data_IF_101586259139
#
_entry.id   IF_101586259139
#
_cell.length_a   1.000
_cell.length_b   1.000
_cell.length_c   1.000
_cell.angle_alpha   90.00
_cell.angle_beta   90.00
_cell.angle_gamma   90.00
#
_symmetry.space_group_name_H-M   'P 1'
#
loop_
_entity.id
_entity.type
_entity.pdbx_description
1 polymer ?
#
# COMPACT_ATOMS: atom_id res chain seq x y z
N UNK A 1 35.69 5.83 -15.84
CA UNK A 1 36.23 7.48 -15.91
C UNK A 1 37.89 6.76 -15.26
N UNK A 2 38.63 7.49 -15.62
CA UNK A 2 40.22 7.52 -14.88
C UNK A 2 40.86 8.81 -14.94
N UNK A 3 40.66 9.57 -13.40
CA UNK A 3 41.25 10.54 -13.01
C UNK A 3 42.80 10.05 -12.55
N UNK A 4 43.68 10.58 -12.89
CA UNK A 4 44.74 10.38 -11.92
C UNK A 4 45.71 8.97 -12.34
N UNK A 5 44.95 8.07 -12.50
CA UNK A 5 45.68 6.60 -12.85
C UNK A 5 44.84 5.73 -12.18
N UNK A 6 43.70 6.00 -11.70
CA UNK A 6 42.61 5.59 -10.80
C UNK A 6 41.72 5.60 -11.07
N UNK A 7 41.19 3.94 -11.55
CA UNK A 7 39.72 3.40 -12.28
C UNK A 7 38.79 3.66 -11.52
N UNK A 8 38.19 5.08 -11.53
CA UNK A 8 36.87 5.55 -10.93
C UNK A 8 35.56 4.16 -12.04
N UNK A 9 34.96 3.54 -11.70
CA UNK A 9 34.08 2.93 -11.91
C UNK A 9 32.70 3.42 -12.09
N UNK A 10 32.22 4.11 -12.86
CA UNK A 10 30.82 4.67 -12.83
C UNK A 10 29.88 3.73 -12.51
N UNK A 11 29.03 3.48 -11.15
CA UNK A 11 28.07 2.94 -11.03
C UNK A 11 27.29 3.60 -11.71
N UNK A 12 26.52 2.99 -13.40
CA UNK A 12 25.70 3.75 -13.95
C UNK A 12 23.97 3.24 -12.88
N UNK A 13 24.28 2.16 -12.34
CA UNK A 13 23.07 1.24 -11.85
C UNK A 13 23.19 1.52 -10.44
N UNK A 14 22.63 2.26 -9.63
CA UNK A 14 22.83 1.83 -7.99
C UNK A 14 21.87 0.61 -7.63
N UNK A 15 22.51 0.11 -6.61
CA UNK A 15 21.11 -1.04 -6.13
C UNK A 15 20.08 -0.78 -5.04
N UNK A 16 19.75 0.88 -5.35
CA UNK A 16 18.62 0.99 -4.70
C UNK A 16 17.42 1.14 -6.04
N UNK A 17 17.72 -0.48 -6.23
CA UNK A 17 16.35 -0.57 -7.22
C UNK A 17 14.90 -0.64 -5.94
N UNK A 18 14.49 0.41 -6.39
CA UNK A 18 12.90 0.35 -5.75
C UNK A 18 11.84 -0.98 -6.49
N UNK A 19 11.18 -1.54 -5.59
CA UNK A 19 10.94 -2.82 -5.53
C UNK A 19 9.50 -2.46 -5.11
N UNK A 20 8.28 -3.17 -5.97
CA UNK A 20 6.93 -3.21 -6.06
C UNK A 20 6.70 -3.93 -4.58
N UNK A 21 5.62 -3.30 -3.97
CA UNK A 21 5.21 -3.71 -1.87
C UNK A 21 4.37 -5.08 -2.75
N UNK A 22 3.97 -5.20 -3.79
CA UNK A 22 2.85 -6.58 -4.22
C UNK A 22 3.62 -7.60 -4.16
N UNK A 23 5.05 -7.63 -5.39
CA UNK A 23 5.23 -8.46 -5.95
C UNK A 23 6.56 -8.89 -5.55
N UNK A 24 7.61 -7.93 -4.65
CA UNK A 24 8.80 -7.47 -4.34
C UNK A 24 9.82 -7.73 -5.43
N UNK A 25 9.49 -7.83 -6.59
CA UNK A 25 10.35 -7.51 -7.90
C UNK A 25 10.61 -5.80 -8.47
N UNK A 26 11.99 -6.18 -8.67
CA UNK A 26 12.03 -4.25 -9.27
C UNK A 26 11.01 -3.60 -9.90
N UNK A 27 10.87 -2.22 -9.80
CA UNK A 27 9.75 -1.28 -10.40
C UNK A 27 10.81 -0.89 -11.48
N UNK A 28 10.04 -0.99 -12.82
CA UNK A 28 11.11 -0.29 -14.01
C UNK A 28 10.14 0.58 -13.89
N UNK A 29 10.84 2.35 -14.22
CA UNK A 29 10.50 3.78 -14.29
C UNK A 29 9.86 4.47 -13.29
N UNK A 30 8.77 5.07 -13.55
CA UNK A 30 7.62 5.71 -12.30
C UNK A 30 6.85 4.27 -11.74
N UNK A 31 6.99 4.76 -10.34
CA UNK A 31 6.25 3.37 -9.73
C UNK A 31 4.71 4.39 -9.25
N UNK A 32 3.26 3.35 -9.54
CA UNK A 32 2.32 3.92 -9.26
C UNK A 32 2.19 3.85 -7.82
N UNK A 33 1.79 4.87 -7.27
CA UNK A 33 1.85 4.98 -5.69
C UNK A 33 0.60 4.94 -5.25
N UNK A 34 -0.09 4.21 -4.23
CA UNK A 34 -1.43 3.79 -3.56
C UNK A 34 -1.10 4.37 -2.08
N UNK A 35 -2.05 5.31 -1.92
CA UNK A 35 -2.14 5.79 -0.53
C UNK A 35 -3.65 4.57 0.09
N UNK A 36 -3.64 4.84 1.02
CA UNK A 36 -5.12 4.75 2.05
C UNK A 36 -5.17 5.78 2.70
N UNK A 37 -6.34 6.39 2.29
CA UNK A 37 -7.00 7.89 3.00
C UNK A 37 -7.83 7.28 3.90
N UNK A 38 -6.94 7.21 5.16
CA UNK A 38 -7.26 7.18 6.79
C UNK A 38 -8.39 8.15 7.45
N UNK A 39 -9.55 8.39 6.33
CA UNK A 39 -10.55 9.35 6.78
C UNK A 39 -11.35 8.77 8.75
N UNK A 40 -10.89 7.70 9.54
CA UNK A 40 -11.05 7.52 10.51
C UNK A 40 -10.16 7.59 11.85
N UNK A 41 -8.89 8.15 11.29
CA UNK A 41 -8.02 8.93 12.17
C UNK A 41 -8.99 9.80 13.02
N UNK A 42 -8.74 9.91 14.48
CA UNK A 42 -9.15 10.86 15.46
C UNK A 42 -8.10 12.05 15.45
N UNK A 43 -8.88 13.63 15.06
CA UNK A 43 -7.75 14.16 15.24
C UNK A 43 -6.52 14.57 16.23
N UNK A 44 -6.66 13.76 17.22
CA UNK A 44 -6.45 13.49 18.68
C UNK A 44 -4.74 12.77 17.89
N UNK A 45 -3.48 13.58 18.66
CA UNK A 45 -2.52 12.98 18.51
C UNK A 45 -2.61 11.79 19.19
N UNK A 46 -2.29 10.18 18.46
CA UNK A 46 -2.10 9.21 19.09
C UNK A 46 -1.08 9.14 19.73
N UNK A 47 -1.49 7.74 20.86
CA UNK A 47 -0.40 7.57 21.73
C UNK A 47 1.50 7.23 21.02
N UNK A 48 2.32 7.79 21.69
CA UNK A 48 3.99 7.18 20.66
C UNK A 48 4.02 5.60 21.08
N UNK A 49 3.05 5.20 22.38
CA UNK A 49 3.14 3.78 22.18
C UNK A 49 2.53 2.65 21.33
N UNK A 50 1.37 3.59 20.86
CA UNK A 50 0.47 2.96 20.11
C UNK A 50 0.94 2.84 18.33
N UNK A 51 0.52 1.59 17.88
CA UNK A 51 1.14 1.27 16.52
C UNK A 51 -0.57 1.68 15.10
N UNK A 52 0.06 2.87 14.74
CA UNK A 52 -1.06 3.50 13.73
C UNK A 52 -1.74 2.25 13.23
N UNK A 53 -2.57 1.74 13.14
CA UNK A 53 -4.04 0.94 12.73
C UNK A 53 -3.97 0.57 11.29
N UNK A 54 -3.87 1.71 10.82
CA UNK A 54 -3.66 1.75 9.35
C UNK A 54 -2.06 2.31 8.82
N UNK A 55 -1.28 1.90 8.06
CA UNK A 55 -0.40 2.77 7.85
C UNK A 55 -1.17 3.50 6.09
N UNK A 56 -1.05 4.99 6.07
CA UNK A 56 -1.33 5.54 4.91
C UNK A 56 -0.47 5.64 3.30
N UNK A 57 0.46 5.48 3.44
CA UNK A 57 1.85 4.99 2.61
C UNK A 57 2.36 5.92 2.48
N UNK A 58 2.92 6.42 1.41
CA UNK A 58 2.74 5.73 0.15
C UNK A 58 3.35 4.50 -0.08
N UNK A 59 2.49 3.51 -1.28
CA UNK A 59 3.04 1.96 -1.13
C UNK A 59 3.47 1.96 -2.59
N UNK A 60 4.45 1.34 -3.19
CA UNK A 60 4.53 1.79 -4.75
C UNK A 60 4.22 0.30 -5.22
N UNK A 61 4.20 0.39 -6.33
CA UNK A 61 3.27 -0.67 -7.09
C UNK A 61 3.86 -0.73 -8.52
N UNK A 62 4.28 -2.13 -9.20
CA UNK A 62 4.01 -1.89 -10.96
C UNK A 62 2.64 -1.58 -10.98
N UNK A 63 2.72 -0.65 -12.10
CA UNK A 63 1.28 -0.68 -12.72
C UNK A 63 0.32 -1.55 -13.11
N UNK A 64 -0.11 -2.35 -11.83
CA UNK A 64 -0.97 -3.85 -11.99
C UNK A 64 -1.78 -3.67 -10.87
N UNK A 65 -2.96 -3.77 -11.40
CA UNK A 65 -4.00 -3.90 -10.00
C UNK A 65 -3.41 -5.12 -9.17
N UNK A 66 -3.39 -6.37 -9.90
CA UNK A 66 -2.61 -7.23 -9.20
C UNK A 66 -1.41 -7.42 -7.86
N UNK A 67 -0.53 -6.53 -7.82
CA UNK A 67 0.11 -5.98 -7.39
C UNK A 67 0.19 -5.91 -6.03
N UNK A 68 -0.83 -4.54 -5.84
CA UNK A 68 -1.95 -4.05 -4.90
C UNK A 68 -2.97 -5.22 -4.44
N UNK A 69 -3.55 -5.84 -4.89
CA UNK A 69 -4.02 -7.30 -4.44
C UNK A 69 -3.78 -8.09 -3.68
N UNK A 70 -2.21 -8.45 -4.26
CA UNK A 70 -1.29 -9.46 -3.25
C UNK A 70 -0.67 -8.72 -2.32
N UNK A 71 -0.42 -7.45 -2.25
CA UNK A 71 -0.11 -6.57 -1.18
C UNK A 71 -1.33 -6.67 -0.16
N UNK A 72 -2.50 -6.23 -0.39
CA UNK A 72 -3.35 -6.23 0.75
C UNK A 72 -3.68 -7.73 1.24
N UNK A 73 -3.48 -8.77 0.59
CA UNK A 73 -3.70 -9.99 0.99
C UNK A 73 -2.80 -10.51 1.99
N UNK A 74 -1.40 -9.97 1.74
CA UNK A 74 -0.35 -10.30 2.50
C UNK A 74 -0.48 -9.48 4.30
N UNK A 75 -1.56 -8.31 3.97
CA UNK A 75 -1.43 -7.59 5.08
C UNK A 75 -2.87 -7.63 5.55
N UNK A 76 -3.77 -9.14 5.11
CA UNK A 76 -4.83 -9.29 5.83
C UNK A 76 -6.01 -8.50 5.63
N UNK A 77 -6.12 -7.81 4.58
CA UNK A 77 -7.27 -6.25 4.02
C UNK A 77 -7.61 -7.41 3.32
N UNK A 78 -8.95 -6.80 3.44
CA UNK A 78 -9.87 -7.43 2.25
C UNK A 78 -10.41 -6.49 0.77
N UNK A 79 -10.92 -6.81 -0.18
CA UNK A 79 -10.57 -5.50 -1.65
C UNK A 79 -12.56 -5.94 -1.23
N UNK A 80 -12.85 -3.84 -1.70
CA UNK A 80 -14.57 -4.29 -2.00
C UNK A 80 -14.44 -4.79 -4.06
N UNK A 81 -15.35 -5.52 -3.86
CA UNK A 81 -15.34 -6.13 -5.47
C UNK A 81 -15.96 -5.06 -6.71
N UNK A 82 -17.04 -4.30 -5.91
CA UNK A 82 -17.75 -2.91 -6.58
C UNK A 82 -16.74 -1.86 -7.08
N UNK A 83 -15.27 -1.70 -6.40
CA UNK A 83 -14.54 -0.92 -6.46
C UNK A 83 -13.40 -1.20 -7.69
N UNK A 84 -12.50 -0.33 -7.65
CA UNK A 84 -11.51 -0.68 -8.65
C UNK A 84 -10.32 -0.28 -7.44
N UNK A 85 -9.05 -0.82 -7.46
CA UNK A 85 -7.79 -0.19 -7.09
C UNK A 85 -7.57 1.21 -7.83
N UNK A 86 -7.14 2.02 -7.26
CA UNK A 86 -6.85 3.44 -7.12
C UNK A 86 -5.84 4.05 -6.32
N UNK A 87 -4.89 4.98 -7.02
CA UNK A 87 -4.09 5.88 -5.86
C UNK A 87 -4.65 6.42 -4.86
N UNK A 88 -5.66 6.54 -4.46
CA UNK A 88 -6.25 6.42 -3.24
C UNK A 88 -7.22 5.45 -2.67
N UNK A 89 -6.85 4.59 -1.97
CA UNK A 89 -8.24 3.44 -1.27
C UNK A 89 -8.56 4.18 0.12
N UNK A 90 -10.01 3.87 0.68
CA UNK A 90 -10.49 4.14 1.75
C UNK A 90 -10.60 3.05 2.41
N UNK A 91 -10.37 2.55 3.66
CA UNK A 91 -10.63 1.42 4.46
C UNK A 91 -11.83 1.71 5.47
N UNK A 92 -12.10 0.62 5.30
CA UNK A 92 -13.72 0.29 5.84
C UNK A 92 -13.23 -0.61 7.16
N UNK A 93 -14.27 -0.55 8.26
CA UNK A 93 -13.80 -1.00 9.00
C UNK A 93 -14.84 -2.28 9.19
N UNK A 94 -14.46 -3.41 9.53
CA UNK A 94 -14.98 -4.63 9.47
C UNK A 94 -15.07 -4.92 11.56
N UNK A 95 -16.92 -4.49 11.73
CA UNK A 95 -16.82 -5.36 13.13
C UNK A 95 -16.41 -6.61 13.06
N UNK A 96 -15.36 -6.67 14.00
CA UNK A 96 -15.14 -7.84 14.85
C UNK A 96 -16.08 -8.45 16.21
N UNK A 97 -16.58 -9.82 16.24
CA UNK A 97 -17.39 -10.42 17.31
C UNK A 97 -16.73 -10.06 18.43
N UNK A 98 -17.37 -9.79 19.94
CA UNK A 98 -16.27 -9.08 21.06
C UNK A 98 -14.98 -10.05 21.29
N UNK A 99 -14.49 -8.63 21.32
CA UNK A 99 -12.96 -9.02 21.65
C UNK A 99 -12.32 -9.48 20.46
N UNK A 100 -11.90 -9.81 19.30
CA UNK A 100 -11.63 -9.84 18.64
C UNK A 100 -10.82 -8.69 17.81
N UNK A 101 -9.78 -8.66 16.85
CA UNK A 101 -9.36 -7.43 16.48
C UNK A 101 -9.65 -7.05 15.36
N UNK A 102 -10.16 -5.79 15.33
CA UNK A 102 -10.39 -5.14 13.96
C UNK A 102 -10.24 -5.29 12.60
N UNK A 103 -10.80 -5.96 11.53
CA UNK A 103 -10.78 -6.21 10.30
C UNK A 103 -10.70 -4.86 9.38
N UNK A 104 -10.21 -4.94 8.36
CA UNK A 104 -10.38 -3.85 7.25
C UNK A 104 -10.28 -4.58 5.59
N UNK A 105 -11.57 -3.29 5.06
CA UNK A 105 -11.87 -3.63 3.70
C UNK A 105 -11.28 -2.42 3.12
N UNK A 106 -10.92 -2.48 2.05
CA UNK A 106 -10.45 -1.29 0.90
C UNK A 106 -10.93 -1.15 -0.11
N UNK A 107 -11.72 -0.14 -0.56
CA UNK A 107 -12.51 0.18 -1.94
C UNK A 107 -12.20 2.02 -2.23
N UNK A 108 -12.47 1.98 -3.84
CA UNK A 108 -11.93 3.31 -4.26
C UNK A 108 -12.81 4.54 -3.54
N UNK A 109 -13.86 3.98 -2.84
CA UNK A 109 -14.96 5.10 -2.51
C UNK A 109 -15.66 5.79 -3.42
N UNK A 110 -15.74 5.33 -4.40
CA UNK A 110 -16.47 5.82 -5.93
C UNK A 110 -17.88 5.65 -5.56
N UNK A 111 -18.16 4.34 -5.41
CA UNK A 111 -19.89 3.26 -5.20
C UNK A 111 -20.39 3.98 -4.11
N UNK A 112 -21.48 3.75 -4.36
CA UNK A 112 -22.87 4.42 -3.27
C UNK A 112 -23.60 3.43 -2.22
N UNK A 113 -23.61 2.14 -2.86
CA UNK A 113 -24.07 1.15 -2.20
C UNK A 113 -23.05 0.13 -1.43
N UNK A 114 -23.77 -0.76 -0.68
CA UNK A 114 -23.15 -1.80 0.05
C UNK A 114 -22.04 -2.28 -0.03
N UNK A 115 -20.73 -1.85 0.46
CA UNK A 115 -19.73 -3.03 0.43
C UNK A 115 -19.93 -4.35 0.01
N UNK A 116 -19.21 -4.81 -0.64
CA UNK A 116 -18.93 -6.42 -1.10
C UNK A 116 -17.59 -6.55 -0.99
N UNK A 117 -17.03 -7.00 0.18
CA UNK A 117 -15.52 -7.20 0.56
C UNK A 117 -15.67 -8.87 -0.07
N UNK A 118 -14.52 -9.43 -0.20
CA UNK A 118 -14.31 -10.72 -0.62
C UNK A 118 -12.50 -10.74 -0.11
N UNK A 119 -12.13 -11.86 -0.22
CA UNK A 119 -10.64 -11.72 -0.18
C UNK A 119 -9.40 -11.06 -1.17
N UNK A 120 -8.76 -10.31 -1.20
CA UNK A 120 -7.96 -9.45 -1.76
C UNK A 120 -7.15 -9.97 -2.49
#
# INVERSE_FOLDING_TARGET
MDIMGIRIPTVVEDNVARRCDGCLRVIQGTPWRVNILDTVTTEVAGSWTETSVINPGPFEFHPDEACVRSWMAGRSFLFCRKGRVREIMRPIPIAAPDGAPLRWGLCDGIHRDDHELVPA
#
